data_IF_704876313803
#
_entry.id   IF_704876313803
#
_cell.length_a   1.000
_cell.length_b   1.000
_cell.length_c   1.000
_cell.angle_alpha   90.00
_cell.angle_beta   90.00
_cell.angle_gamma   90.00
#
_symmetry.space_group_name_H-M   'P 1'
#
loop_
_entity.id
_entity.type
_entity.pdbx_description
1 polymer ?
#
# COMPACT_ATOMS: atom_id res chain seq x y z
N UNK A 1 -1.63 18.82 36.38
CA UNK A 1 -2.16 18.03 35.99
C UNK A 1 -3.39 18.07 35.33
N UNK A 2 -4.22 18.66 35.32
CA UNK A 2 -5.59 18.76 34.92
C UNK A 2 -5.61 19.24 33.60
N UNK A 3 -4.92 19.95 33.34
CA UNK A 3 -4.29 20.85 31.99
C UNK A 3 -4.00 20.13 31.21
N UNK A 4 -3.13 18.80 31.17
CA UNK A 4 -2.42 17.54 30.63
C UNK A 4 -3.24 16.60 30.53
N UNK A 5 -4.36 16.54 31.07
CA UNK A 5 -5.66 15.58 30.89
C UNK A 5 -6.21 15.97 30.13
N UNK A 6 -6.68 16.83 30.18
CA UNK A 6 -7.80 17.49 29.18
C UNK A 6 -7.11 17.28 27.53
N UNK A 7 -5.72 17.62 27.80
CA UNK A 7 -5.18 17.86 26.71
C UNK A 7 -5.12 16.87 25.83
N UNK A 8 -4.38 15.33 26.74
CA UNK A 8 -4.68 13.86 26.16
C UNK A 8 -5.74 13.69 25.58
N UNK A 9 -7.02 14.00 26.03
CA UNK A 9 -8.36 13.64 25.86
C UNK A 9 -8.63 14.18 24.26
N UNK A 10 -8.27 15.53 24.60
CA UNK A 10 -8.52 16.51 22.97
C UNK A 10 -7.91 15.52 21.90
N UNK A 11 -6.65 15.45 22.20
CA UNK A 11 -5.33 14.70 21.51
C UNK A 11 -5.89 13.32 20.83
N UNK A 12 -6.78 12.46 21.50
CA UNK A 12 -7.35 11.21 21.47
C UNK A 12 -8.41 11.66 20.31
N UNK A 13 -9.79 12.47 21.08
CA UNK A 13 -10.54 12.59 20.37
C UNK A 13 -10.35 13.01 18.93
N UNK A 14 -9.66 14.20 18.51
CA UNK A 14 -8.90 14.55 17.43
C UNK A 14 -8.71 13.50 16.43
N UNK A 15 -7.70 12.94 17.04
CA UNK A 15 -7.00 11.22 16.03
C UNK A 15 -7.94 10.98 15.60
N UNK A 16 -9.59 10.11 16.30
CA UNK A 16 -10.32 9.48 16.05
C UNK A 16 -11.30 9.99 15.14
N UNK A 17 -11.75 11.47 15.48
CA UNK A 17 -13.27 11.60 15.10
C UNK A 17 -13.08 13.30 14.71
N UNK A 18 -12.08 14.33 15.08
CA UNK A 18 -11.67 15.41 14.81
C UNK A 18 -10.89 15.68 13.06
N UNK A 19 -9.90 14.75 13.35
CA UNK A 19 -9.15 14.85 11.96
C UNK A 19 -10.24 14.08 10.85
N UNK A 20 -10.86 13.32 10.92
CA UNK A 20 -11.70 12.56 9.91
C UNK A 20 -13.17 13.43 9.34
N UNK A 21 -13.27 13.82 10.47
CA UNK A 21 -14.35 15.13 9.91
C UNK A 21 -13.71 16.32 9.32
N UNK A 22 -12.55 16.76 9.75
CA UNK A 22 -11.83 18.06 9.18
C UNK A 22 -11.58 17.55 7.60
N UNK A 23 -10.65 16.12 7.91
CA UNK A 23 -9.97 15.77 6.23
C UNK A 23 -11.45 15.67 5.36
N UNK A 24 -12.49 15.17 5.93
CA UNK A 24 -13.91 14.63 4.96
C UNK A 24 -14.31 16.29 4.46
N UNK A 25 -14.84 17.73 5.66
CA UNK A 25 -14.87 18.59 5.23
C UNK A 25 -14.00 19.08 4.41
N UNK A 26 -12.52 19.41 4.32
CA UNK A 26 -11.20 19.91 3.51
C UNK A 26 -11.50 19.38 2.14
N UNK A 27 -11.50 18.25 2.19
CA UNK A 27 -12.06 17.08 0.93
C UNK A 27 -13.30 18.09 -0.33
N UNK A 28 -14.21 18.40 0.32
CA UNK A 28 -15.54 18.66 -0.25
C UNK A 28 -15.06 19.85 -0.32
N UNK A 29 -14.84 20.96 0.48
CA UNK A 29 -14.59 22.36 0.21
C UNK A 29 -13.83 22.81 -1.43
N UNK A 30 -12.12 21.77 -0.81
CA UNK A 30 -11.53 22.24 -1.96
C UNK A 30 -10.92 20.35 -2.39
N UNK A 31 -11.36 19.81 -3.37
CA UNK A 31 -11.39 18.51 -3.92
C UNK A 31 -10.51 19.22 -5.34
N UNK A 32 -9.68 18.00 -5.18
CA UNK A 32 -8.55 18.27 -6.19
C UNK A 32 -8.92 16.61 -6.83
N UNK A 33 -9.27 16.37 -7.74
CA UNK A 33 -10.00 15.35 -8.50
C UNK A 33 -8.76 14.86 -9.47
N UNK A 34 -8.55 13.52 -9.89
CA UNK A 34 -7.36 12.96 -10.78
C UNK A 34 -8.35 12.92 -11.72
N UNK A 35 -7.63 13.74 -12.58
CA UNK A 35 -8.13 13.68 -14.56
C UNK A 35 -7.37 12.01 -15.01
N UNK A 36 -8.86 11.27 -14.89
CA UNK A 36 -8.58 10.25 -15.25
C UNK A 36 -8.80 10.05 -17.39
N UNK A 37 -8.11 9.66 -18.20
CA UNK A 37 -8.25 9.23 -18.92
C UNK A 37 -8.11 8.36 -19.94
N UNK A 38 -8.25 7.48 -21.00
CA UNK A 38 -7.77 6.48 -22.15
C UNK A 38 -6.35 6.47 -22.52
N UNK A 39 -5.40 5.94 -20.97
CA UNK A 39 -4.19 5.87 -21.38
C UNK A 39 -3.39 4.34 -20.69
N UNK A 40 -3.03 3.88 -21.98
CA UNK A 40 -2.53 2.58 -21.92
C UNK A 40 -1.28 2.47 -22.39
N UNK A 41 -0.50 2.43 -21.18
CA UNK A 41 1.00 2.88 -21.44
C UNK A 41 1.57 0.92 -21.66
N UNK A 42 2.66 0.35 -21.39
CA UNK A 42 3.38 -0.57 -21.43
C UNK A 42 3.83 -0.76 -20.13
N UNK A 43 3.48 -1.86 -19.04
CA UNK A 43 3.70 -2.00 -17.79
C UNK A 43 4.91 -3.71 -17.80
N UNK A 44 5.35 -3.03 -16.59
CA UNK A 44 5.97 -4.35 -15.68
C UNK A 44 5.65 -4.76 -14.69
N UNK A 45 4.59 -5.92 -14.34
CA UNK A 45 4.23 -6.35 -13.50
C UNK A 45 5.24 -6.72 -12.72
N UNK A 46 5.51 -6.42 -11.17
CA UNK A 46 6.18 -6.76 -10.60
C UNK A 46 5.79 -7.74 -9.11
N UNK A 47 6.10 -8.62 -9.02
CA UNK A 47 6.48 -9.94 -8.13
C UNK A 47 7.26 -10.39 -7.71
N UNK A 48 7.30 -10.37 -6.00
CA UNK A 48 8.42 -10.63 -5.05
C UNK A 48 7.83 -11.90 -4.24
N UNK A 49 8.31 -13.30 -4.82
CA UNK A 49 7.93 -14.58 -4.06
C UNK A 49 9.14 -14.96 -3.53
N UNK A 50 8.49 -15.80 -2.39
CA UNK A 50 9.33 -16.94 -1.35
C UNK A 50 8.50 -17.70 -0.83
N UNK A 51 8.78 -19.38 -1.34
CA UNK A 51 8.05 -20.39 -0.90
C UNK A 51 6.44 -20.03 -1.32
N UNK A 52 5.74 -20.05 -2.06
CA UNK A 52 4.54 -19.68 -2.98
C UNK A 52 4.10 -20.71 -3.14
N UNK A 53 4.18 -21.89 -3.69
CA UNK A 53 3.86 -23.09 -3.98
C UNK A 53 2.88 -23.25 -3.91
N UNK A 54 1.90 -22.98 -3.22
CA UNK A 54 0.26 -22.85 -2.92
C UNK A 54 -0.46 -21.85 -3.84
N UNK A 55 -0.35 -20.99 -3.97
CA UNK A 55 -0.77 -19.70 -4.65
C UNK A 55 -0.27 -19.08 -6.06
N UNK A 56 1.21 -19.47 -6.34
CA UNK A 56 1.84 -18.96 -7.37
C UNK A 56 0.89 -19.42 -8.52
N UNK A 57 0.16 -20.33 -9.02
CA UNK A 57 0.21 -20.74 -10.27
C UNK A 57 -1.33 -20.62 -10.28
N UNK A 58 -2.31 -20.33 -9.12
CA UNK A 58 -3.20 -19.25 -9.34
C UNK A 58 -3.10 -17.88 -9.63
N UNK A 59 -2.45 -17.16 -8.97
CA UNK A 59 -1.58 -15.71 -9.12
C UNK A 59 -1.23 -15.92 -10.75
N UNK A 60 -0.25 -16.27 -11.24
CA UNK A 60 -0.03 -16.46 -12.71
C UNK A 60 -1.12 -16.20 -13.57
N UNK A 61 -2.40 -17.71 -13.15
CA UNK A 61 -3.70 -17.74 -14.39
C UNK A 61 -3.95 -16.21 -13.96
N UNK A 62 -4.06 -15.38 -13.30
CA UNK A 62 -5.32 -14.54 -13.07
C UNK A 62 -4.47 -13.51 -13.47
N UNK A 63 -3.18 -13.33 -13.29
CA UNK A 63 -2.13 -12.47 -13.94
C UNK A 63 -2.57 -12.07 -15.32
N UNK A 64 -2.08 -13.50 -16.21
CA UNK A 64 -2.34 -13.70 -17.43
C UNK A 64 -3.77 -13.53 -18.05
N UNK A 65 -5.00 -13.36 -17.11
CA UNK A 65 -6.07 -13.30 -17.97
C UNK A 65 -6.56 -11.78 -17.70
N UNK A 66 -6.42 -11.04 -17.19
CA UNK A 66 -6.22 -9.88 -17.11
C UNK A 66 -6.48 -8.97 -18.49
N UNK A 67 -7.90 -7.97 -18.66
CA UNK A 67 -8.27 -7.40 -19.39
C UNK A 67 -6.98 -5.92 -19.53
N UNK A 68 -5.83 -6.18 -20.12
CA UNK A 68 -4.52 -5.40 -20.35
C UNK A 68 -3.93 -5.61 -22.07
N UNK A 69 -3.56 -5.35 -22.53
CA UNK A 69 -2.93 -5.82 -24.37
C UNK A 69 -1.46 -6.70 -23.82
N UNK A 70 -1.94 -7.60 -24.15
CA UNK A 70 -0.45 -8.83 -24.07
C UNK A 70 0.54 -8.51 -24.50
N UNK A 71 1.02 -7.49 -25.63
CA UNK A 71 1.95 -6.59 -26.40
C UNK A 71 2.56 -5.56 -25.73
N UNK A 72 1.73 -5.04 -24.58
CA UNK A 72 2.28 -3.78 -23.97
C UNK A 72 2.64 -4.43 -21.61
N UNK A 73 2.03 -5.68 -21.57
CA UNK A 73 2.63 -6.40 -20.62
C UNK A 73 3.85 -7.46 -20.38
N UNK A 74 4.54 -7.56 -19.62
CA UNK A 74 5.62 -7.85 -19.19
C UNK A 74 5.63 -8.45 -17.55
N UNK A 75 6.45 -9.65 -17.08
CA UNK A 75 5.70 -9.96 -15.53
C UNK A 75 7.17 -10.70 -15.31
N UNK A 76 7.50 -9.92 -14.57
CA UNK A 76 8.97 -10.28 -13.88
C UNK A 76 8.73 -10.45 -12.09
N UNK A 77 9.29 -11.80 -12.28
CA UNK A 77 8.73 -12.77 -11.01
C UNK A 77 10.28 -12.51 -9.88
N UNK A 78 10.65 -12.21 -9.28
CA UNK A 78 12.20 -12.66 -8.53
C UNK A 78 11.84 -13.61 -7.24
N UNK A 79 12.02 -14.87 -7.41
CA UNK A 79 12.06 -15.66 -6.21
C UNK A 79 13.17 -15.90 -5.42
N UNK A 80 13.01 -15.13 -4.30
CA UNK A 80 14.19 -14.89 -2.85
C UNK A 80 14.58 -16.05 -2.19
N UNK A 81 15.34 -16.87 -3.23
CA UNK A 81 15.75 -18.21 -2.41
C UNK A 81 14.81 -19.21 -2.06
N UNK A 82 13.20 -19.61 -3.20
CA UNK A 82 12.26 -20.75 -2.44
C UNK A 82 13.16 -21.61 -2.79
N UNK A 83 12.77 -22.56 -2.22
CA UNK A 83 13.37 -23.97 -1.40
C UNK A 83 11.91 -25.03 -1.91
N UNK A 84 10.67 -24.77 -1.82
CA UNK A 84 9.84 -25.64 -2.71
C UNK A 84 9.21 -25.33 -3.92
N UNK A 85 8.03 -25.77 -4.66
CA UNK A 85 8.26 -25.76 -5.78
C UNK A 85 7.79 -24.59 -6.61
N UNK A 86 7.48 -23.40 -6.25
CA UNK A 86 7.83 -22.20 -6.41
C UNK A 86 8.23 -22.08 -7.89
N UNK A 87 9.58 -21.98 -7.79
CA UNK A 87 10.68 -21.48 -9.39
C UNK A 87 9.73 -22.92 -10.41
N UNK A 88 9.50 -24.33 -10.02
CA UNK A 88 9.30 -25.34 -11.30
C UNK A 88 7.87 -25.20 -10.99
N UNK A 89 7.01 -24.39 -10.47
CA UNK A 89 5.87 -23.82 -11.04
C UNK A 89 5.97 -22.59 -12.07
N UNK A 90 6.50 -21.81 -11.71
CA UNK A 90 6.54 -20.69 -12.46
C UNK A 90 7.03 -20.86 -13.68
N UNK A 91 8.66 -21.59 -13.69
CA UNK A 91 8.90 -22.50 -15.01
C UNK A 91 7.98 -23.45 -15.88
N UNK A 92 7.37 -24.01 -15.16
CA UNK A 92 5.76 -24.14 -16.26
C UNK A 92 5.04 -23.74 -17.00
N UNK A 93 4.77 -22.03 -16.44
CA UNK A 93 4.19 -21.52 -17.61
C UNK A 93 5.16 -21.08 -18.77
N UNK A 94 4.52 -21.60 -20.03
CA UNK A 94 4.96 -21.15 -21.76
C UNK A 94 4.29 -19.74 -21.60
N UNK A 95 4.31 -19.07 -20.88
CA UNK A 95 4.06 -17.66 -21.56
C UNK A 95 5.60 -16.28 -21.60
N UNK A 96 5.57 -15.96 -23.17
CA UNK A 96 6.67 -15.15 -23.28
C UNK A 96 6.52 -13.69 -22.59
N UNK A 97 5.24 -13.40 -21.82
CA UNK A 97 5.79 -12.05 -20.88
C UNK A 97 5.84 -12.17 -19.48
N UNK A 98 6.04 -13.89 -19.27
CA UNK A 98 6.55 -14.03 -17.69
C UNK A 98 8.73 -14.45 -17.72
N UNK A 99 8.72 -13.43 -16.85
CA UNK A 99 10.17 -13.51 -16.93
C UNK A 99 10.65 -13.68 -15.37
N UNK A 100 11.27 -14.99 -15.35
CA UNK A 100 11.61 -15.28 -13.67
C UNK A 100 13.30 -14.65 -13.32
N UNK A 101 13.26 -14.24 -12.57
CA UNK A 101 14.84 -13.76 -11.59
C UNK A 101 15.13 -14.92 -10.58
N UNK A 102 15.86 -15.72 -10.65
CA UNK A 102 15.80 -16.34 -9.43
C UNK A 102 17.31 -16.51 -8.58
N UNK A 103 17.05 -15.79 -7.17
CA UNK A 103 18.19 -15.89 -6.26
C UNK A 103 18.54 -17.39 -5.56
N UNK A 104 19.84 -17.61 -5.51
CA UNK A 104 20.19 -18.51 -4.71
C UNK A 104 20.26 -18.83 -3.28
N UNK A 105 19.89 -17.61 -2.83
CA UNK A 105 19.68 -17.43 -1.05
C UNK A 105 19.00 -15.73 -1.30
N UNK A 106 17.89 -16.34 -0.12
CA UNK A 106 17.13 -15.06 0.55
C UNK A 106 17.48 -13.97 0.60
N UNK A 107 17.77 -12.85 0.21
CA UNK A 107 17.96 -11.54 0.58
C UNK A 107 16.93 -10.50 1.00
N UNK A 108 15.88 -10.61 1.00
CA UNK A 108 14.65 -10.03 1.71
C UNK A 108 13.85 -9.65 0.03
N UNK A 109 12.51 -9.56 0.56
CA UNK A 109 11.41 -9.02 -0.32
C UNK A 109 11.95 -7.55 -1.31
N UNK A 110 12.89 -6.56 -0.51
CA UNK A 110 13.00 -5.14 -0.65
C UNK A 110 14.38 -5.22 -1.99
N UNK A 111 14.90 -6.23 -1.56
CA UNK A 111 16.44 -6.58 -2.31
C UNK A 111 15.53 -7.00 -4.26
N UNK A 112 14.84 -8.06 -3.47
CA UNK A 112 14.34 -8.71 -4.91
C UNK A 112 13.18 -7.80 -5.54
N UNK A 113 12.55 -6.72 -4.80
CA UNK A 113 11.65 -5.45 -5.85
C UNK A 113 12.51 -4.64 -6.28
N UNK A 114 14.52 -4.42 -5.58
CA UNK A 114 15.05 -3.34 -6.60
C UNK A 114 15.22 -3.89 -7.73
N UNK A 115 15.97 -5.15 -7.82
CA UNK A 115 16.08 -6.01 -8.82
C UNK A 115 15.21 -5.86 -9.96
N UNK A 116 14.21 -6.37 -9.39
CA UNK A 116 13.01 -6.89 -10.45
C UNK A 116 12.92 -5.05 -11.39
N UNK A 117 12.54 -3.75 -10.32
CA UNK A 117 12.38 -2.77 -10.82
C UNK A 117 13.37 -2.15 -11.38
N UNK A 118 14.39 -2.59 -11.40
CA UNK A 118 16.09 -1.83 -12.19
C UNK A 118 15.99 -3.28 -13.64
N UNK A 119 15.38 -4.13 -13.44
CA UNK A 119 15.21 -4.82 -14.73
C UNK A 119 14.19 -4.72 -16.01
N UNK A 120 13.04 -3.93 -15.27
CA UNK A 120 11.67 -3.51 -15.99
C UNK A 120 11.94 -2.57 -16.83
N UNK A 121 11.35 -3.16 -18.14
CA UNK A 121 11.74 -2.47 -19.04
C UNK A 121 10.50 -1.09 -19.50
N UNK A 122 9.14 -1.10 -19.02
CA UNK A 122 8.19 -0.71 -19.87
C UNK A 122 8.33 0.60 -18.44
N UNK A 123 7.47 1.86 -18.91
CA UNK A 123 7.56 3.28 -17.81
C UNK A 123 7.12 3.11 -17.11
N UNK A 124 5.77 1.98 -16.81
CA UNK A 124 4.82 2.01 -15.75
C UNK A 124 5.61 0.42 -15.36
N UNK A 125 5.40 0.63 -13.57
CA UNK A 125 5.68 -0.43 -12.80
C UNK A 125 4.34 -0.50 -11.91
N UNK A 126 3.54 -2.15 -12.07
CA UNK A 126 2.71 -2.56 -11.40
C UNK A 126 2.99 -3.58 -10.42
N UNK A 127 3.13 -3.28 -8.76
CA UNK A 127 3.50 -4.42 -7.76
C UNK A 127 1.72 -5.14 -7.42
N UNK A 128 2.24 -6.46 -6.98
CA UNK A 128 1.70 -6.77 -6.78
C UNK A 128 2.24 -8.23 -5.47
N UNK A 129 1.43 -8.31 -4.95
CA UNK A 129 1.81 -9.88 -3.56
C UNK A 129 1.50 -11.05 -4.61
N UNK A 130 1.59 -12.44 -3.82
CA UNK A 130 1.10 -13.99 -4.18
C UNK A 130 -0.17 -14.12 -4.33
N UNK A 131 -0.93 -13.65 -3.32
CA UNK A 131 -1.80 -14.12 -2.45
C UNK A 131 -3.25 -13.74 -2.95
N UNK A 132 -2.55 -12.53 -3.46
CA UNK A 132 -3.97 -11.47 -3.87
C UNK A 132 -4.51 -11.77 -5.07
N UNK A 133 -5.81 -12.10 -5.80
CA UNK A 133 -5.93 -12.02 -7.06
C UNK A 133 -6.69 -10.59 -7.55
N UNK A 134 -6.97 -10.33 -8.62
CA UNK A 134 -6.81 -8.44 -9.12
C UNK A 134 -8.14 -9.18 -10.18
N UNK A 135 -9.52 -8.46 -10.02
CA UNK A 135 -10.47 -7.86 -10.65
C UNK A 135 -9.51 -7.94 -12.13
N UNK A 136 -10.64 -8.45 -13.07
CA UNK A 136 -10.20 -8.55 -14.39
C UNK A 136 -9.31 -6.64 -15.56
N UNK A 137 -10.25 -5.52 -14.86
CA UNK A 137 -10.15 -4.66 -15.27
C UNK A 137 -9.12 -3.96 -14.26
N UNK A 138 -8.39 -4.50 -13.15
CA UNK A 138 -7.59 -3.47 -12.10
C UNK A 138 -7.20 -2.86 -12.83
N UNK A 139 -6.07 -3.34 -13.84
CA UNK A 139 -4.79 -2.43 -14.20
C UNK A 139 -5.25 -1.44 -15.34
N UNK A 140 -6.37 -1.64 -16.01
CA UNK A 140 -6.45 -0.79 -16.80
C UNK A 140 -7.09 0.42 -16.07
N UNK A 141 -7.79 0.09 -14.01
CA UNK A 141 -8.48 1.10 -13.29
C UNK A 141 -7.31 2.18 -12.93
N UNK A 142 -6.11 1.35 -12.36
CA UNK A 142 -5.11 1.70 -11.86
C UNK A 142 -4.31 2.61 -12.75
N UNK A 143 -3.92 2.17 -14.40
CA UNK A 143 -3.08 3.29 -15.26
C UNK A 143 -3.93 4.31 -15.63
N UNK A 144 -5.14 4.31 -15.61
CA UNK A 144 -5.95 5.46 -16.29
C UNK A 144 -5.77 6.77 -15.13
N UNK A 145 -5.64 6.67 -14.18
CA UNK A 145 -4.92 7.62 -13.18
C UNK A 145 -3.72 8.27 -13.56
N UNK A 146 -2.68 7.32 -14.39
CA UNK A 146 -1.74 7.86 -14.53
C UNK A 146 -1.41 9.09 -16.23
N UNK A 147 -2.77 8.99 -16.54
CA UNK A 147 -3.24 10.26 -17.79
C UNK A 147 -2.96 11.63 -16.92
N UNK A 148 -3.26 11.40 -15.48
CA UNK A 148 -2.73 13.07 -15.12
C UNK A 148 -1.39 12.82 -14.80
N UNK A 149 -0.42 14.13 -15.02
CA UNK A 149 0.59 14.26 -14.83
C UNK A 149 1.10 14.30 -13.61
N UNK A 150 0.05 14.87 -13.01
CA UNK A 150 0.51 14.94 -11.27
C UNK A 150 0.61 13.98 -10.61
N UNK A 151 0.01 12.82 -11.35
CA UNK A 151 -0.43 11.28 -10.59
C UNK A 151 0.87 10.81 -10.56
N UNK A 152 1.94 9.99 -10.10
CA UNK A 152 3.08 9.37 -10.14
C UNK A 152 2.75 8.23 -9.00
N UNK A 153 1.94 7.68 -8.06
CA UNK A 153 1.39 6.37 -7.40
C UNK A 153 -0.02 6.35 -7.84
N UNK A 154 -0.76 5.10 -7.84
CA UNK A 154 -2.36 4.64 -7.43
C UNK A 154 -2.25 3.40 -6.82
N UNK A 155 -2.69 3.60 -6.13
CA UNK A 155 -3.54 2.29 -4.92
C UNK A 155 -4.50 2.04 -5.54
N UNK A 156 -4.88 0.42 -5.68
CA UNK A 156 -6.00 -0.22 -5.62
C UNK A 156 -6.92 -0.18 -4.16
N UNK A 157 -7.96 -0.59 -4.36
CA UNK A 157 -8.83 -0.87 -2.84
C UNK A 157 -8.42 -3.02 -2.76
N UNK A 158 -7.71 -3.06 -1.91
CA UNK A 158 -8.12 -4.41 -1.23
C UNK A 158 -9.42 -4.89 -0.98
N UNK A 159 -10.14 -5.52 -1.36
CA UNK A 159 -11.03 -5.85 -0.99
C UNK A 159 -10.93 -7.54 0.10
N UNK A 160 -11.59 -8.27 1.43
CA UNK A 160 -11.31 -9.19 1.96
C UNK A 160 -12.79 -9.91 1.70
N UNK A 161 -12.83 -10.88 0.55
CA UNK A 161 -13.70 -12.17 0.74
C UNK A 161 -14.64 -12.52 2.09
N UNK A 162 -15.05 -12.47 2.59
CA UNK A 162 -16.41 -12.90 3.57
C UNK A 162 -16.23 -14.08 3.62
N UNK A 163 -16.02 -14.89 5.29
CA UNK A 163 -16.00 -16.12 5.06
C UNK A 163 -17.69 -16.11 5.77
N UNK A 164 -18.07 -17.65 5.77
CA UNK A 164 -19.81 -17.28 6.08
C UNK A 164 -20.20 -17.61 7.16
N UNK A 165 -18.31 -17.27 8.40
CA UNK A 165 -18.82 -17.18 9.88
C UNK A 165 -18.02 -15.75 10.04
N UNK A 166 -18.67 -15.00 10.47
CA UNK A 166 -18.17 -14.01 10.92
C UNK A 166 -18.03 -14.18 12.79
N UNK A 167 -17.14 -14.37 13.55
CA UNK A 167 -16.77 -14.21 15.11
C UNK A 167 -16.70 -12.27 15.12
N UNK A 168 -17.06 -12.64 16.31
CA UNK A 168 -16.21 -10.38 17.14
C UNK A 168 -15.58 -9.66 16.62
N UNK A 169 -14.37 -10.82 16.36
CA UNK A 169 -12.66 -10.19 15.63
C UNK A 169 -12.70 -9.54 14.50
N UNK A 170 -13.54 -10.70 13.62
CA UNK A 170 -13.72 -10.07 12.15
C UNK A 170 -14.37 -8.51 11.69
N UNK A 171 -15.85 -8.83 12.26
CA UNK A 171 -16.60 -7.41 12.36
C UNK A 171 -15.67 -6.25 13.05
N UNK A 172 -14.74 -6.08 14.53
CA UNK A 172 -14.14 -5.36 14.36
C UNK A 172 -12.62 -4.94 13.77
N UNK A 173 -12.29 -6.05 12.80
CA UNK A 173 -11.43 -5.87 11.56
C UNK A 173 -11.95 -5.50 10.64
N UNK A 174 -12.93 -5.84 10.45
CA UNK A 174 -13.68 -4.82 9.11
C UNK A 174 -14.07 -3.45 9.42
N UNK A 175 -14.47 -3.02 10.63
CA UNK A 175 -14.84 -1.45 11.12
C UNK A 175 -13.44 -0.65 10.71
N UNK A 176 -12.44 -1.45 11.15
CA UNK A 176 -11.53 -0.70 11.43
C UNK A 176 -10.71 -0.65 9.81
N UNK A 177 -11.06 -1.06 9.25
CA UNK A 177 -10.59 -1.15 7.56
C UNK A 177 -11.39 -0.24 6.64
N UNK A 178 -12.58 0.06 7.37
CA UNK A 178 -13.85 0.63 6.78
C UNK A 178 -13.34 1.88 6.79
N UNK A 179 -12.98 2.61 8.03
CA UNK A 179 -12.75 3.70 8.84
C UNK A 179 -11.22 4.13 7.61
N UNK A 180 -10.43 3.07 8.01
CA UNK A 180 -8.78 3.37 7.16
C UNK A 180 -9.11 3.74 5.47
N UNK A 181 -9.65 3.19 4.75
CA UNK A 181 -10.21 3.42 3.72
C UNK A 181 -10.83 4.65 3.45
N UNK A 182 -12.06 5.23 4.48
CA UNK A 182 -12.69 6.77 4.71
C UNK A 182 -11.15 7.28 4.40
N UNK A 183 -10.70 7.35 5.56
CA UNK A 183 -9.22 8.40 5.43
C UNK A 183 -8.82 8.62 4.09
N UNK A 184 -7.89 7.41 3.36
CA UNK A 184 -7.16 7.28 2.38
C UNK A 184 -7.73 7.82 0.95
N UNK A 185 -9.28 7.46 1.32
CA UNK A 185 -10.21 7.90 0.01
C UNK A 185 -9.91 9.60 -0.26
N UNK A 186 -10.17 10.60 1.65
CA UNK A 186 -10.74 11.76 1.52
C UNK A 186 -8.92 12.51 1.58
N UNK A 187 -7.97 11.54 1.80
CA UNK A 187 -7.02 12.25 1.52
C UNK A 187 -6.46 12.29 0.22
N UNK A 188 -6.84 11.30 -0.19
CA UNK A 188 -6.36 11.13 -1.99
C UNK A 188 -7.12 12.42 -3.18
N UNK A 189 -7.97 12.64 -2.75
CA UNK A 189 -9.03 13.77 -2.85
C UNK A 189 -8.95 15.09 -2.64
N UNK A 190 -7.91 15.55 -0.92
CA UNK A 190 -7.47 16.41 -1.08
C UNK A 190 -6.14 16.81 -1.63
N UNK A 191 -5.06 15.54 -1.99
CA UNK A 191 -4.05 15.91 -2.56
C UNK A 191 -3.24 14.00 -2.69
N UNK A 192 -2.95 13.62 -1.74
CA UNK A 192 -2.83 12.42 -1.40
C UNK A 192 -2.83 11.86 -0.02
N UNK A 193 -3.06 10.40 -0.63
CA UNK A 193 -2.70 9.18 0.68
C UNK A 193 -0.97 9.37 0.98
N UNK A 194 -1.15 8.57 1.97
CA UNK A 194 0.69 8.43 2.51
C UNK A 194 0.77 6.80 2.39
N UNK A 195 -0.31 6.13 2.09
CA UNK A 195 0.50 4.70 1.47
C UNK A 195 -0.50 4.20 0.53
N UNK A 196 0.19 3.50 -0.26
CA UNK A 196 -0.39 2.14 -1.03
C UNK A 196 -0.84 1.13 -0.69
N UNK A 197 -1.91 0.23 -1.56
CA UNK A 197 -1.83 -1.10 -0.69
C UNK A 197 -0.73 -2.12 -1.45
N UNK A 198 0.16 -2.73 -0.76
CA UNK A 198 0.91 -3.44 -1.43
C UNK A 198 0.51 -4.58 -1.84
N UNK A 199 -0.84 -4.64 -1.89
CA UNK A 199 -0.95 -5.75 -2.65
C UNK A 199 -1.20 -5.49 -4.21
N UNK A 200 -1.64 -4.51 -4.37
CA UNK A 200 -2.37 -3.83 -5.31
C UNK A 200 -1.70 -1.99 -5.96
N UNK A 201 -0.96 -1.61 -6.44
CA UNK A 201 -0.18 -0.11 -6.41
C UNK A 201 0.44 0.03 -8.28
N UNK A 202 0.07 0.77 -8.65
CA UNK A 202 1.05 1.24 -10.10
C UNK A 202 1.94 2.92 -9.65
N UNK A 203 3.01 2.97 -10.26
CA UNK A 203 3.88 3.86 -10.28
C UNK A 203 4.32 4.32 -11.49
N UNK A 204 5.04 5.56 -11.74
CA UNK A 204 5.72 5.44 -12.97
C UNK A 204 7.35 5.20 -12.54
N UNK A 205 7.76 4.64 -13.01
CA UNK A 205 8.99 3.82 -13.34
C UNK A 205 10.05 4.69 -12.87
N UNK A 206 10.13 5.81 -13.89
CA UNK A 206 11.19 7.10 -13.28
C UNK A 206 11.45 7.66 -12.15
N UNK A 207 9.94 7.58 -11.33
CA UNK A 207 10.30 8.17 -9.95
C UNK A 207 10.44 7.05 -8.92
N UNK A 208 10.34 6.22 -9.26
CA UNK A 208 11.12 4.97 -8.22
C UNK A 208 12.25 5.15 -7.71
N UNK A 209 12.49 4.41 -5.97
CA UNK A 209 13.57 5.39 -5.51
C UNK A 209 14.08 3.80 -4.81
N UNK A 210 15.35 3.06 -4.85
CA UNK A 210 15.91 2.42 -4.59
C UNK A 210 15.43 2.03 -3.06
N UNK A 211 14.64 0.48 -2.46
CA UNK A 211 13.86 0.61 -1.08
C UNK A 211 15.01 0.13 -0.56
N UNK A 212 15.75 0.98 0.98
CA UNK A 212 16.58 -0.04 1.79
C UNK A 212 15.98 -1.00 1.98
N UNK A 213 17.21 -2.15 1.99
CA UNK A 213 16.87 -3.58 2.59
C UNK A 213 16.16 -3.53 3.71
N UNK A 214 16.40 -2.21 5.19
CA UNK A 214 16.16 -2.66 6.28
C UNK A 214 14.14 -2.26 6.32
N UNK A 215 13.82 -1.24 5.38
CA UNK A 215 12.52 -0.68 5.35
C UNK A 215 11.45 -2.27 5.10
N UNK A 216 10.63 -1.94 6.16
CA UNK A 216 9.64 -3.07 6.21
C UNK A 216 8.59 -2.68 5.46
N UNK A 217 7.99 -1.28 5.33
CA UNK A 217 6.72 -0.96 4.77
C UNK A 217 7.30 0.07 3.36
N UNK A 218 7.43 -1.00 2.29
CA UNK A 218 7.65 -0.72 1.14
C UNK A 218 6.36 0.09 0.34
N UNK A 219 5.20 -0.27 0.85
CA UNK A 219 3.72 0.34 0.37
C UNK A 219 3.28 1.93 1.05
N UNK A 220 4.73 2.07 1.74
CA UNK A 220 4.77 3.41 2.34
C UNK A 220 5.71 4.33 1.69
N UNK A 221 6.76 3.82 1.73
CA UNK A 221 7.95 4.31 1.61
C UNK A 221 8.40 4.62 0.15
N UNK A 222 7.41 3.61 -1.22
CA UNK A 222 7.91 4.28 -2.36
C UNK A 222 6.64 5.44 -2.26
N UNK A 223 5.03 5.63 -1.76
CA UNK A 223 4.20 6.60 -2.16
C UNK A 223 4.89 8.44 -1.59
N UNK A 224 5.71 7.99 -0.21
CA UNK A 224 6.00 9.21 0.46
C UNK A 224 7.50 9.50 -0.52
N UNK A 225 7.78 9.05 -1.34
CA UNK A 225 9.16 9.50 -1.89
C UNK A 225 8.55 9.89 -3.36
N UNK A 226 7.60 9.67 -3.89
CA UNK A 226 6.90 10.28 -5.20
C UNK A 226 6.30 11.61 -4.57
N UNK A 227 5.42 11.58 -3.62
CA UNK A 227 5.22 12.69 -2.81
C UNK A 227 6.37 14.19 -2.69
N UNK A 228 7.19 13.21 -2.21
CA UNK A 228 8.68 14.33 -1.73
C UNK A 228 9.37 14.94 -3.02
N UNK A 229 9.39 14.14 -4.55
CA UNK A 229 9.24 14.60 -5.82
C UNK A 229 8.61 15.59 -6.27
N UNK A 230 7.16 16.09 -5.03
CA UNK A 230 5.96 16.83 -6.16
C UNK A 230 4.96 16.22 -7.34
N UNK A 231 4.84 14.72 -6.74
CA UNK A 231 3.71 14.38 -7.72
C UNK A 231 3.05 13.41 -6.06
N UNK A 232 1.79 13.16 -6.85
CA UNK A 232 0.70 12.81 -6.22
C UNK A 232 0.36 11.07 -6.12
N UNK A 233 0.48 11.09 -4.54
CA UNK A 233 -0.03 9.23 -4.44
C UNK A 233 -1.53 9.17 -4.49
N UNK A 234 -2.10 8.44 -5.30
CA UNK A 234 -3.71 8.63 -5.05
C UNK A 234 -4.73 6.87 -4.50
N UNK A 235 -5.82 7.07 -4.30
CA UNK A 235 -6.03 5.56 -4.38
C UNK A 235 -7.59 5.44 -5.32
N UNK A 236 -7.68 4.40 -6.21
CA UNK A 236 -8.50 4.33 -6.74
C UNK A 236 -9.51 3.17 -6.50
N UNK A 237 -10.95 3.47 -6.11
CA UNK A 237 -11.68 2.52 -5.32
C UNK A 237 -12.32 1.03 -6.31
N UNK A 238 -11.69 1.83 -8.01
CA UNK A 238 -12.23 0.58 -9.20
C UNK A 238 -11.18 -0.21 -9.31
N UNK A 239 -9.65 0.02 -8.92
CA UNK A 239 -8.89 -1.08 -9.15
C UNK A 239 -8.75 -2.05 -8.17
N UNK A 240 -9.43 -3.51 -7.85
CA UNK A 240 -9.72 -4.08 -7.37
C UNK A 240 -8.91 -5.06 -7.23
N UNK A 241 -8.24 -5.63 -5.93
CA UNK A 241 -7.96 -6.78 -5.64
C UNK A 241 -8.40 -7.52 -4.02
N UNK A 242 -8.12 -8.82 -4.26
CA UNK A 242 -9.17 -9.50 -3.10
C UNK A 242 -8.36 -10.58 -2.67
N UNK A 243 -8.74 -10.53 -1.28
CA UNK A 243 -7.59 -11.39 -0.41
C UNK A 243 -8.39 -12.62 0.63
N UNK A 244 -8.33 -12.99 1.38
CA UNK A 244 -8.58 -13.92 2.18
C UNK A 244 -8.48 -13.33 3.29
N UNK A 245 -9.36 -12.98 4.30
CA UNK A 245 -9.28 -12.64 6.07
C UNK A 245 -8.37 -13.19 6.84
N UNK A 246 -7.55 -12.86 7.20
CA UNK A 246 -6.06 -13.41 8.04
C UNK A 246 -6.98 -14.61 8.79
N UNK A 247 -6.14 -16.06 8.91
CA UNK A 247 -7.00 -16.35 9.87
C UNK A 247 -7.17 -16.77 11.02
N UNK A 248 -6.21 -16.22 12.16
CA UNK A 248 -5.33 -16.22 13.39
C UNK A 248 -5.05 -14.93 14.28
N UNK A 249 -6.14 -14.93 15.18
CA UNK A 249 -5.41 -13.64 16.06
C UNK A 249 -3.68 -13.53 15.77
N UNK A 250 -3.19 -14.38 16.21
CA UNK A 250 -1.44 -14.04 16.39
C UNK A 250 -1.33 -14.16 14.97
N UNK A 251 -1.39 -14.40 13.83
CA UNK A 251 -0.66 -13.62 12.30
C UNK A 251 -1.00 -12.03 12.27
N UNK A 252 -2.31 -11.49 12.84
CA UNK A 252 -2.87 -10.29 13.19
C UNK A 252 -2.06 -9.49 13.80
N UNK A 253 -1.92 -9.86 15.27
CA UNK A 253 -0.73 -9.55 15.99
C UNK A 253 0.56 -9.21 15.26
N UNK A 254 1.36 -10.54 14.54
CA UNK A 254 2.38 -9.89 14.13
C UNK A 254 2.78 -8.73 12.97
N UNK A 255 1.41 -9.05 11.82
CA UNK A 255 1.11 -7.88 11.24
C UNK A 255 0.99 -6.61 11.46
N UNK A 256 0.45 -6.16 12.74
CA UNK A 256 0.25 -5.02 13.18
C UNK A 256 1.64 -5.07 13.79
N UNK A 257 2.03 -5.37 14.60
CA UNK A 257 3.37 -5.27 15.04
C UNK A 257 4.72 -4.69 13.72
N UNK A 258 4.55 -5.58 12.76
CA UNK A 258 5.14 -5.12 11.60
C UNK A 258 4.85 -4.13 11.04
N UNK A 259 3.81 -3.85 11.01
CA UNK A 259 3.41 -1.84 10.49
C UNK A 259 3.55 -1.00 11.65
N UNK A 260 3.41 -1.26 12.60
CA UNK A 260 4.26 0.05 13.83
C UNK A 260 5.43 0.07 14.05
N UNK A 261 6.27 -1.35 13.60
CA UNK A 261 7.78 -1.08 13.64
C UNK A 261 8.45 -0.43 12.17
N UNK A 262 7.41 -0.48 11.21
CA UNK A 262 7.75 0.54 9.99
C UNK A 262 7.40 1.80 9.96
N UNK A 263 6.31 1.94 10.99
CA UNK A 263 5.70 3.74 10.81
C UNK A 263 6.58 4.37 11.49
N UNK A 264 7.86 3.81 12.51
CA UNK A 264 8.92 3.99 13.24
C UNK A 264 9.98 4.73 12.51
N UNK A 265 10.08 3.57 11.28
CA UNK A 265 10.96 3.75 10.51
C UNK A 265 10.88 4.84 9.16
N UNK A 266 10.05 5.00 9.15
CA UNK A 266 9.05 6.08 7.75
C UNK A 266 9.23 7.38 8.58
N UNK A 267 9.24 7.41 10.36
CA UNK A 267 8.99 8.98 10.90
C UNK A 267 10.50 9.21 10.92
N UNK A 268 11.53 8.44 11.13
CA UNK A 268 12.38 8.67 10.85
C UNK A 268 13.36 9.28 9.75
N UNK A 269 12.85 8.89 8.68
CA UNK A 269 13.22 8.66 6.85
C UNK A 269 13.00 10.33 5.99
N UNK A 270 11.41 10.75 6.73
CA UNK A 270 10.81 11.61 6.04
C UNK A 270 10.52 12.87 6.90
N UNK A 271 11.35 13.15 8.17
CA UNK A 271 10.98 14.50 8.59
C UNK A 271 10.65 15.64 7.82
N UNK A 272 11.59 15.85 6.72
CA UNK A 272 10.93 16.82 5.95
C UNK A 272 9.79 16.89 5.55
N UNK A 273 8.76 15.82 5.38
CA UNK A 273 7.00 15.91 5.03
C UNK A 273 6.61 16.09 6.36
N UNK A 274 7.13 16.38 7.74
CA UNK A 274 6.24 16.79 8.51
C UNK A 274 6.57 18.34 9.09
N UNK A 275 7.33 18.85 7.65
CA UNK A 275 7.02 20.25 7.83
C UNK A 275 6.05 21.14 6.73
N UNK A 276 5.08 21.72 7.14
CA UNK A 276 3.78 21.93 6.85
C UNK A 276 3.85 23.40 5.80
N UNK A 277 5.11 24.08 5.71
CA UNK A 277 5.62 24.82 5.00
C UNK A 277 6.25 24.41 3.44
N UNK A 278 6.95 22.88 3.72
CA UNK A 278 6.96 22.46 2.53
C UNK A 278 6.10 21.13 2.15
N UNK A 279 5.34 20.49 2.85
CA UNK A 279 5.01 19.21 2.39
C UNK A 279 3.51 19.37 2.33
N UNK A 280 2.88 19.04 1.05
CA UNK A 280 0.97 18.90 0.98
C UNK A 280 0.70 17.88 2.11
N UNK A 281 1.35 17.35 2.85
CA UNK A 281 0.71 15.94 3.38
C UNK A 281 1.41 15.69 4.94
N UNK A 282 1.64 17.18 5.16
CA UNK A 282 2.60 17.22 6.59
C UNK A 282 1.75 17.14 7.81
N UNK A 283 0.24 17.54 7.55
CA UNK A 283 -1.17 17.38 8.85
C UNK A 283 -1.68 16.11 8.48
N UNK A 284 -1.42 15.51 7.09
CA UNK A 284 -1.40 14.22 7.29
C UNK A 284 -0.86 13.00 8.32
N UNK A 285 0.43 13.38 7.87
CA UNK A 285 1.50 12.60 8.45
C UNK A 285 1.33 12.89 9.83
N UNK A 286 1.32 13.73 10.35
CA UNK A 286 0.94 14.18 11.94
C UNK A 286 -0.64 13.03 12.02
N UNK A 287 -1.54 13.85 12.49
CA UNK A 287 -2.73 13.03 12.35
C UNK A 287 -3.23 12.28 12.17
N UNK A 288 -3.15 11.39 10.87
CA UNK A 288 -2.90 10.02 10.53
C UNK A 288 -2.10 9.09 10.78
N UNK A 289 -0.81 9.66 11.05
CA UNK A 289 0.37 8.32 11.36
C UNK A 289 0.96 8.48 12.92
N UNK A 290 1.49 9.58 12.71
CA UNK A 290 2.29 10.03 14.03
C UNK A 290 1.16 10.05 15.40
N UNK A 291 0.29 10.85 15.12
CA UNK A 291 -0.66 10.84 16.56
C UNK A 291 -1.06 9.40 17.12
N UNK A 292 -2.17 8.95 15.71
CA UNK A 292 -2.40 7.39 16.17
C UNK A 292 -1.48 6.32 16.39
N UNK A 293 0.11 6.28 16.39
CA UNK A 293 1.07 5.82 17.16
C UNK A 293 1.27 5.85 18.34
N UNK A 294 1.03 7.29 18.74
CA UNK A 294 0.55 7.85 20.32
C UNK A 294 0.21 7.58 20.89
N UNK A 295 -0.92 7.20 20.73
CA UNK A 295 -2.35 6.98 21.43
C UNK A 295 -2.18 6.16 22.32
N UNK A 296 -1.72 4.64 22.06
CA UNK A 296 -1.29 4.01 23.66
C UNK A 296 -0.47 4.75 24.76
N UNK A 297 0.52 5.46 23.61
CA UNK A 297 1.12 5.96 25.19
C UNK A 297 -0.09 7.62 26.02
N UNK A 298 -0.68 7.90 25.35
CA UNK A 298 -1.72 8.38 25.84
C UNK A 298 -2.44 7.80 27.18
N UNK A 299 -3.07 7.15 26.44
CA UNK A 299 -3.69 6.34 27.34
C UNK A 299 -3.48 5.99 28.45
N UNK A 300 -1.88 5.46 28.49
CA UNK A 300 -1.48 5.07 29.80
C UNK A 300 -1.02 6.55 30.94
N UNK A 301 -0.57 7.53 29.70
CA UNK A 301 -0.64 8.57 30.64
C UNK A 301 -1.84 9.32 31.32
N UNK A 302 -2.81 9.02 31.02
CA UNK A 302 -4.66 9.34 31.15
C UNK A 302 -4.65 8.43 32.13
N UNK A 303 -4.10 7.09 32.19
CA UNK A 303 -4.29 6.32 32.93
C UNK A 303 -3.81 6.88 34.61
N UNK A 304 -2.37 7.57 34.10
CA UNK A 304 -1.41 7.94 35.24
C UNK A 304 -1.76 8.95 36.10
N UNK A 305 -2.24 10.21 35.36
CA UNK A 305 -2.60 11.29 35.57
C UNK A 305 -4.31 11.41 36.54
N UNK A 306 -5.29 10.16 36.35
CA UNK A 306 -6.44 9.89 37.11
C UNK A 306 -6.22 9.08 38.18
N UNK A 307 -5.13 9.19 38.66
CA UNK A 307 -4.48 8.39 40.17
C UNK A 307 -4.27 9.22 40.95
#
# INVERSE_FOLDING_TARGET
MILAFWLLISLTLYCYFGYPLLLWLMARLRPNPVQKGSFEPKISVVLSVWNEEDVIKEKLQNLLSLDYPKEKTEILIGSDGSTDKTTRIIRGFNDPRIHLIERPRRQGKMATINELVQAARNETIVFCDARQTFAPNAIRELVANLADSHVGCVSGELIFKEKKEEGATAKGVSLYWNYEKFIRKHESRLHSMLGATGAIYAIRRELFVPIPARIVLDDMFVPLQIIRKGYRAVLDESAKAYDQAADSPREEHRRKTRTLFGNYQIFGLFPDLFNPLFSPVAIQLFSHKLLRVLIPLFLVLLFILNL
#
